data_IF_215014888201
#
_entry.id   IF_215014888201
#
_cell.length_a   1.000
_cell.length_b   1.000
_cell.length_c   1.000
_cell.angle_alpha   90.00
_cell.angle_beta   90.00
_cell.angle_gamma   90.00
#
_symmetry.space_group_name_H-M   'P 1'
#
loop_
_entity.id
_entity.type
_entity.pdbx_description
1 polymer ?
#
# COMPACT_ATOMS: atom_id res chain seq x y z
N UNK A 1 -1.84 11.05 1.05
CA UNK A 1 -2.41 11.67 1.38
C UNK A 1 -3.82 11.08 1.45
N UNK A 2 -3.75 10.74 2.59
CA UNK A 2 -5.58 9.71 2.39
C UNK A 2 -6.99 11.02 2.20
N UNK A 3 -7.66 10.81 1.52
CA UNK A 3 -8.67 11.44 1.00
C UNK A 3 -9.95 11.38 2.36
N UNK A 4 -10.18 12.71 2.58
CA UNK A 4 -11.39 13.18 3.88
C UNK A 4 -12.37 13.82 3.61
N UNK A 5 -13.72 13.87 3.14
CA UNK A 5 -14.27 14.80 2.68
C UNK A 5 -14.68 15.79 3.90
N UNK A 6 -15.34 15.40 4.97
CA UNK A 6 -16.36 15.44 6.14
C UNK A 6 -15.41 16.88 6.58
N UNK A 7 -15.85 17.61 7.53
CA UNK A 7 -15.05 18.38 8.16
C UNK A 7 -14.22 17.67 9.63
N UNK A 8 -12.85 18.27 9.76
CA UNK A 8 -11.92 17.60 10.70
C UNK A 8 -11.54 18.35 11.16
N UNK A 9 -10.74 19.18 12.21
CA UNK A 9 -9.68 20.31 12.56
C UNK A 9 -8.45 19.65 12.23
N UNK A 10 -8.04 18.52 12.16
CA UNK A 10 -6.31 18.07 11.65
C UNK A 10 -6.57 18.13 9.77
N UNK A 11 -7.82 18.19 9.55
CA UNK A 11 -7.75 17.70 7.87
C UNK A 11 -6.85 19.07 7.22
N UNK A 12 -6.00 18.63 6.26
CA UNK A 12 -5.17 19.83 5.23
C UNK A 12 -5.33 19.81 4.04
N UNK A 13 -5.41 21.04 3.52
CA UNK A 13 -5.38 21.39 2.01
C UNK A 13 -3.96 21.33 1.24
N UNK A 14 -3.41 20.49 0.30
CA UNK A 14 -2.12 20.27 0.03
C UNK A 14 -2.45 20.65 -1.76
N UNK A 15 -2.07 21.77 -2.13
CA UNK A 15 -2.46 22.40 -3.45
C UNK A 15 -1.57 21.49 -4.71
N UNK A 16 -1.95 21.01 -5.73
CA UNK A 16 -0.89 20.44 -6.67
C UNK A 16 -0.74 18.70 -6.20
N UNK A 17 -1.82 18.23 -5.37
CA UNK A 17 -1.78 16.90 -5.51
C UNK A 17 -2.96 16.34 -5.93
N UNK A 18 -2.93 14.91 -6.64
CA UNK A 18 -4.40 14.59 -6.59
C UNK A 18 -5.74 14.80 -6.01
N UNK A 19 -5.28 14.59 -5.07
CA UNK A 19 -6.22 14.63 -3.71
C UNK A 19 -5.72 15.50 -2.80
N UNK A 20 -6.79 16.79 -2.95
CA UNK A 20 -6.15 18.16 -2.50
C UNK A 20 -6.27 18.49 -0.62
N UNK A 21 -7.43 17.63 -0.73
CA UNK A 21 -7.76 17.36 0.61
C UNK A 21 -8.14 16.05 1.51
N UNK A 22 -7.60 16.46 2.91
CA UNK A 22 -7.53 14.77 3.58
C UNK A 22 -6.77 15.32 4.86
N UNK A 23 -6.32 14.09 5.41
CA UNK A 23 -5.47 13.96 6.31
C UNK A 23 -4.05 13.66 5.81
N UNK A 24 -3.21 14.35 6.55
CA UNK A 24 -1.88 14.29 5.97
C UNK A 24 -1.27 12.79 6.87
N UNK A 25 0.01 12.45 6.41
CA UNK A 25 0.69 11.19 7.14
C UNK A 25 2.18 11.80 6.67
N UNK A 26 3.10 11.08 7.31
CA UNK A 26 4.72 10.82 7.30
C UNK A 26 4.67 8.97 7.25
N UNK A 27 5.38 9.06 6.30
CA UNK A 27 5.24 7.36 5.77
C UNK A 27 7.01 7.36 5.79
N UNK A 28 7.28 5.98 6.88
CA UNK A 28 8.62 5.45 6.33
C UNK A 28 8.77 4.13 5.79
N UNK A 29 9.30 4.49 4.48
CA UNK A 29 9.30 2.62 3.22
C UNK A 29 11.04 2.53 3.44
N UNK A 30 10.55 1.02 3.12
CA UNK A 30 11.89 0.36 2.41
C UNK A 30 11.85 1.07 0.68
N UNK A 31 12.95 0.52 -0.01
CA UNK A 31 13.40 0.83 -1.25
C UNK A 31 11.95 0.15 -1.98
N UNK A 32 11.56 -1.06 -1.67
CA UNK A 32 10.56 -1.74 -2.40
C UNK A 32 9.40 -1.40 -2.36
N UNK A 33 9.16 -0.31 -1.55
CA UNK A 33 7.76 0.37 -1.05
C UNK A 33 7.07 -0.14 0.41
N UNK A 34 7.67 -1.59 1.08
CA UNK A 34 6.84 -1.98 2.55
C UNK A 34 7.10 -0.73 3.34
N UNK A 35 5.81 -0.61 3.69
CA UNK A 35 5.59 0.56 4.71
C UNK A 35 6.43 0.20 6.17
N UNK A 36 6.86 0.76 6.94
CA UNK A 36 7.90 -0.09 7.88
C UNK A 36 6.79 1.27 9.33
N UNK A 37 6.67 2.14 9.11
CA UNK A 37 6.25 3.06 10.07
C UNK A 37 5.35 4.68 9.65
N UNK A 38 4.35 4.80 10.02
CA UNK A 38 3.61 5.75 9.65
C UNK A 38 3.27 7.19 10.86
N UNK A 39 2.90 8.25 10.60
CA UNK A 39 2.56 9.11 11.60
C UNK A 39 1.17 10.21 11.15
N UNK A 40 0.52 10.30 11.68
CA UNK A 40 -0.16 10.95 11.26
C UNK A 40 -0.09 12.63 11.93
N UNK A 41 -0.35 14.10 10.66
CA UNK A 41 0.17 14.68 10.71
C UNK A 41 -1.17 15.39 12.02
N UNK A 42 -0.76 15.80 13.04
CA UNK A 42 -1.99 16.20 14.02
C UNK A 42 -1.88 17.67 13.88
N UNK A 43 -1.80 18.51 12.88
CA UNK A 43 -1.82 20.17 12.89
C UNK A 43 -0.77 21.05 12.93
N UNK A 44 -0.75 22.13 14.53
CA UNK A 44 0.10 23.29 14.66
C UNK A 44 -0.30 22.92 15.97
N UNK A 45 0.69 22.58 17.17
CA UNK A 45 0.11 22.66 18.46
C UNK A 45 1.05 23.68 18.78
N UNK A 46 0.14 24.49 19.89
CA UNK A 46 0.48 25.62 20.51
C UNK A 46 1.86 25.68 21.93
N UNK A 47 1.64 24.47 22.32
CA UNK A 47 2.33 24.16 23.50
C UNK A 47 3.66 23.32 23.50
N UNK A 48 3.74 22.96 22.05
CA UNK A 48 5.46 22.64 21.95
C UNK A 48 5.97 23.20 22.36
N UNK A 49 7.26 23.20 23.23
CA UNK A 49 8.36 24.08 23.77
C UNK A 49 8.50 24.41 22.65
N UNK A 50 9.34 25.31 22.24
CA UNK A 50 10.35 25.71 21.26
C UNK A 50 11.93 25.23 21.43
N UNK A 51 11.16 23.57 21.39
CA UNK A 51 12.20 22.62 21.22
C UNK A 51 12.79 23.16 19.86
N UNK A 52 13.72 23.72 19.71
CA UNK A 52 14.74 23.72 18.45
C UNK A 52 14.31 22.98 17.12
N UNK A 53 13.70 21.96 17.51
CA UNK A 53 12.94 20.67 16.49
C UNK A 53 11.39 21.14 15.95
N UNK A 54 11.57 21.94 14.95
CA UNK A 54 10.42 22.45 14.33
C UNK A 54 10.08 20.90 12.84
N UNK A 55 9.13 20.82 12.26
CA UNK A 55 8.77 19.52 12.02
C UNK A 55 9.38 19.49 10.33
N UNK A 56 10.21 19.90 10.15
CA UNK A 56 11.47 19.57 9.19
C UNK A 56 12.37 18.82 8.83
N UNK A 57 12.32 17.84 7.69
CA UNK A 57 13.02 17.09 6.98
C UNK A 57 14.72 17.19 7.61
N UNK A 58 15.33 18.76 7.45
CA UNK A 58 16.77 18.95 7.83
C UNK A 58 16.69 18.40 9.39
N UNK A 59 15.99 18.74 10.04
CA UNK A 59 15.96 18.18 11.87
C UNK A 59 15.54 16.95 11.80
N UNK A 60 14.89 16.10 11.35
CA UNK A 60 15.13 14.58 10.86
C UNK A 60 16.38 14.41 10.80
N UNK A 61 16.76 14.77 9.58
CA UNK A 61 18.08 13.98 9.11
C UNK A 61 19.26 14.30 10.18
N UNK A 62 19.54 15.75 10.76
CA UNK A 62 20.18 15.74 11.80
C UNK A 62 20.51 14.97 13.31
N UNK A 63 18.98 14.59 13.78
CA UNK A 63 19.18 13.37 14.26
C UNK A 63 19.06 12.27 13.93
N UNK A 64 18.75 11.89 12.61
CA UNK A 64 19.24 10.38 11.96
C UNK A 64 20.84 10.70 12.48
N UNK A 65 22.02 11.76 11.97
CA UNK A 65 23.28 11.15 11.96
C UNK A 65 23.35 11.40 13.57
N UNK A 66 23.16 11.78 14.39
CA UNK A 66 23.46 11.94 15.90
C UNK A 66 23.29 9.96 15.86
N UNK A 67 22.14 10.01 15.57
CA UNK A 67 22.26 8.35 15.85
C UNK A 67 22.57 7.11 14.88
N UNK A 68 23.76 7.96 14.08
CA UNK A 68 24.77 7.14 13.31
C UNK A 68 24.32 6.42 12.38
N UNK A 69 23.15 7.25 11.86
CA UNK A 69 22.08 7.16 10.37
C UNK A 69 22.89 7.65 9.51
N UNK A 70 23.15 7.35 8.09
CA UNK A 70 23.12 8.22 7.13
C UNK A 70 22.16 8.78 6.20
N UNK A 71 21.98 10.10 5.66
CA UNK A 71 20.73 10.68 5.02
C UNK A 71 21.20 10.76 3.39
N UNK A 72 19.82 10.89 2.78
CA UNK A 72 20.55 11.44 1.34
C UNK A 72 19.44 12.49 1.19
N UNK A 73 19.17 13.60 0.53
CA UNK A 73 17.82 14.62 0.30
C UNK A 73 18.67 15.93 -0.29
N UNK A 74 17.35 16.04 -1.03
CA UNK A 74 17.35 17.96 -1.95
C UNK A 74 17.08 18.78 -0.33
N UNK A 75 18.10 19.64 -0.77
CA UNK A 75 17.61 21.06 0.18
C UNK A 75 17.49 22.61 -0.63
N UNK A 76 16.57 22.98 -0.23
CA UNK A 76 15.75 23.76 -0.97
C UNK A 76 17.52 24.97 -0.73
N UNK A 77 17.36 25.46 -2.45
CA UNK A 77 18.44 27.07 -2.65
C UNK A 77 18.57 27.58 -1.72
N UNK A 78 17.57 28.39 -1.07
CA UNK A 78 17.10 29.71 -0.38
C UNK A 78 17.76 28.89 1.09
N UNK A 79 17.70 27.79 1.30
CA UNK A 79 18.28 27.50 2.93
C UNK A 79 20.03 27.20 3.22
N UNK A 80 20.58 27.26 2.19
CA UNK A 80 21.95 27.66 1.96
C UNK A 80 22.72 28.97 1.66
N UNK A 81 23.75 29.22 2.71
CA UNK A 81 24.37 30.64 2.35
C UNK A 81 25.27 31.00 1.05
N UNK A 82 25.37 29.39 1.02
CA UNK A 82 26.75 29.29 -0.33
C UNK A 82 25.91 28.25 -1.09
N UNK A 83 24.95 28.68 -1.79
CA UNK A 83 24.49 27.77 -2.95
C UNK A 83 25.11 27.52 -4.21
N UNK A 84 25.65 26.27 -4.78
CA UNK A 84 26.02 26.31 -6.25
C UNK A 84 25.33 26.69 -7.41
N UNK A 85 23.62 26.63 -6.95
CA UNK A 85 22.75 26.49 -7.90
C UNK A 85 21.94 27.85 -7.77
N UNK A 86 23.05 29.06 -7.13
CA UNK A 86 22.63 30.55 -7.05
C UNK A 86 23.53 30.90 -7.87
N UNK A 87 24.59 30.42 -8.89
CA UNK A 87 25.17 30.47 -10.04
C UNK A 87 23.75 30.81 -11.38
N UNK A 88 24.31 32.22 -12.01
CA UNK A 88 23.55 32.56 -12.89
C UNK A 88 22.79 31.13 -14.20
N UNK A 89 21.73 30.94 -14.24
CA UNK A 89 21.43 30.06 -14.86
C UNK A 89 21.73 30.14 -16.15
N UNK A 90 22.96 29.63 -16.54
CA UNK A 90 23.34 29.59 -18.07
C UNK A 90 22.29 28.26 -18.74
N UNK A 91 21.40 28.84 -19.77
CA UNK A 91 20.13 27.70 -20.07
C UNK A 91 21.10 27.13 -21.53
N UNK A 92 22.21 26.48 -21.25
CA UNK A 92 22.71 25.33 -22.10
C UNK A 92 22.85 24.23 -21.52
N UNK A 93 22.61 23.30 -22.06
CA UNK A 93 22.28 21.77 -21.82
C UNK A 93 23.75 21.07 -22.52
N UNK A 94 24.16 20.78 -21.18
CA UNK A 94 25.87 20.24 -20.93
C UNK A 94 26.01 18.53 -20.80
N UNK A 95 26.25 18.08 -21.41
CA UNK A 95 26.57 16.95 -21.29
C UNK A 95 27.33 16.88 -19.86
N UNK A 96 27.10 16.16 -18.57
CA UNK A 96 27.93 16.42 -17.81
C UNK A 96 27.77 14.82 -16.88
N UNK A 97 28.79 14.35 -15.72
CA UNK A 97 28.73 13.11 -15.43
C UNK A 97 28.04 13.19 -13.88
N UNK A 98 27.34 12.16 -14.38
CA UNK A 98 26.15 12.48 -12.66
C UNK A 98 26.96 12.16 -11.33
N UNK A 99 27.21 13.06 -10.35
CA UNK A 99 27.41 12.61 -9.18
C UNK A 99 26.47 11.41 -8.53
N UNK A 100 27.69 10.13 -7.65
CA UNK A 100 27.43 9.02 -7.55
C UNK A 100 25.98 9.59 -6.26
N UNK A 101 26.30 10.69 -5.67
CA UNK A 101 25.34 10.77 -4.71
C UNK A 101 23.90 10.89 -5.13
N UNK A 102 23.68 11.69 -6.31
CA UNK A 102 22.94 12.17 -6.93
C UNK A 102 21.78 10.76 -7.61
N UNK A 103 22.61 9.52 -8.39
CA UNK A 103 21.95 8.22 -8.47
C UNK A 103 21.80 7.58 -7.41
N UNK A 104 22.39 7.65 -6.05
CA UNK A 104 22.01 7.03 -4.94
C UNK A 104 20.41 7.42 -4.83
N UNK A 105 20.42 8.78 -4.65
CA UNK A 105 19.25 9.26 -4.05
C UNK A 105 18.03 8.93 -5.73
N UNK A 106 18.47 9.25 -6.84
CA UNK A 106 17.10 8.58 -7.52
C UNK A 106 17.11 7.55 -7.49
N UNK A 107 17.63 6.27 -6.98
CA UNK A 107 17.40 5.26 -6.98
C UNK A 107 16.30 5.11 -5.62
N UNK A 108 16.73 5.55 -4.75
CA UNK A 108 15.71 5.53 -3.35
C UNK A 108 14.44 6.90 -3.21
N UNK A 109 14.78 7.54 -3.77
CA UNK A 109 13.15 8.53 -3.35
C UNK A 109 12.14 8.30 -3.97
N UNK A 110 11.96 7.13 -4.49
CA UNK A 110 10.23 6.96 -5.01
C UNK A 110 9.67 5.65 -4.32
N UNK A 111 10.09 5.33 -2.91
CA UNK A 111 9.55 4.84 -2.66
C UNK A 111 8.06 4.29 -2.19
N UNK A 112 8.07 5.94 -1.23
CA UNK A 112 7.07 6.28 -0.46
C UNK A 112 5.73 6.62 -1.68
N UNK A 113 6.28 7.22 -2.55
CA UNK A 113 5.65 7.48 -4.04
C UNK A 113 4.73 5.89 -4.61
N UNK A 114 5.89 4.70 -4.61
CA UNK A 114 5.22 3.69 -5.06
C UNK A 114 4.20 3.22 -4.44
N UNK A 115 4.24 3.40 -3.13
CA UNK A 115 3.16 2.56 -2.22
C UNK A 115 1.81 3.39 -2.39
N UNK A 116 2.17 4.72 -2.18
CA UNK A 116 0.70 5.46 -3.09
C UNK A 116 0.16 5.17 -4.19
N UNK A 117 0.85 5.10 -5.03
CA UNK A 117 0.55 4.01 -6.22
C UNK A 117 -0.26 3.44 -6.35
N UNK A 118 0.72 2.72 -5.74
CA UNK A 118 -0.53 1.00 -5.78
C UNK A 118 -1.22 0.80 -4.95
N UNK A 119 -1.90 1.92 -3.85
CA UNK A 119 -2.99 1.84 -2.99
C UNK A 119 -4.04 2.32 -3.97
N UNK A 120 -3.57 3.84 -4.33
CA UNK A 120 -4.39 4.23 -5.45
C UNK A 120 -5.10 3.54 -6.04
N UNK A 121 -4.56 3.03 -7.13
CA UNK A 121 -5.01 1.97 -7.84
C UNK A 121 -5.91 1.22 -7.46
N UNK A 122 -5.93 0.13 -6.07
CA UNK A 122 -6.81 -0.25 -5.35
C UNK A 122 -7.63 -0.07 -4.21
N UNK A 123 -7.85 1.08 -4.12
CA UNK A 123 -8.02 1.87 -2.94
C UNK A 123 -9.19 1.73 -2.52
N UNK A 124 -9.62 1.24 -0.98
CA UNK A 124 -10.80 1.21 -0.99
C UNK A 124 -12.11 2.86 -1.14
N UNK A 125 -12.53 2.14 -1.74
CA UNK A 125 -13.86 3.27 -2.36
C UNK A 125 -15.29 4.22 -1.42
N UNK A 126 -15.41 3.53 -0.63
CA UNK A 126 -16.10 3.52 0.50
C UNK A 126 -15.78 5.09 1.18
N UNK A 127 -16.69 5.93 1.48
CA UNK A 127 -16.52 7.38 1.80
C UNK A 127 -17.79 7.35 2.63
N UNK A 128 -16.95 7.88 3.62
CA UNK A 128 -17.26 7.68 5.54
C UNK A 128 -17.62 9.07 5.80
N UNK A 129 -18.43 10.01 6.59
CA UNK A 129 -18.00 10.87 7.35
C UNK A 129 -17.47 10.82 8.80
N UNK A 130 -17.42 9.74 8.97
CA UNK A 130 -17.01 9.04 10.56
C UNK A 130 -15.20 9.44 10.38
N UNK A 131 -14.98 10.55 11.46
CA UNK A 131 -13.05 10.40 10.54
C UNK A 131 -12.18 9.70 11.32
N UNK A 132 -12.69 8.52 11.71
CA UNK A 132 -11.51 7.29 12.20
C UNK A 132 -11.44 6.68 10.62
N UNK A 133 -12.60 6.63 9.77
CA UNK A 133 -13.23 5.63 8.84
C UNK A 133 -11.77 5.69 7.76
N UNK A 134 -11.45 6.79 7.41
CA UNK A 134 -10.03 6.87 6.49
C UNK A 134 -9.52 6.55 6.80
N UNK A 135 -8.34 6.57 8.08
CA UNK A 135 -7.55 6.43 9.14
C UNK A 135 -7.46 4.22 9.03
N UNK A 136 -8.75 3.56 9.19
CA UNK A 136 -9.22 2.59 8.88
C UNK A 136 -8.87 1.78 7.60
N UNK A 137 -9.36 2.57 6.37
CA UNK A 137 -9.42 2.24 5.28
C UNK A 137 -7.72 1.99 4.75
N UNK A 138 -6.84 3.04 5.27
CA UNK A 138 -5.84 3.19 4.83
C UNK A 138 -4.69 2.00 5.48
N UNK A 139 -5.56 2.10 6.77
CA UNK A 139 -4.47 0.39 7.73
C UNK A 139 -4.74 -0.98 6.73
N UNK A 140 -5.65 -0.86 6.16
CA UNK A 140 -6.58 -2.39 5.51
C UNK A 140 -5.40 -2.47 4.26
N UNK A 141 -5.47 -1.54 3.11
CA UNK A 141 -4.90 -0.62 2.45
C UNK A 141 -3.23 -1.15 2.77
N UNK A 142 -2.70 -0.53 3.60
CA UNK A 142 -1.53 -0.57 3.99
C UNK A 142 -0.93 -2.12 4.15
N UNK A 143 -1.74 -2.51 4.80
CA UNK A 143 -1.54 -3.99 5.01
C UNK A 143 -1.67 -5.16 4.41
N UNK A 144 -2.28 -4.91 3.08
CA UNK A 144 -2.82 -5.30 1.99
C UNK A 144 -1.04 -5.51 1.17
N UNK A 145 -1.23 -4.40 0.42
CA UNK A 145 0.10 -3.62 0.33
C UNK A 145 1.44 -4.77 0.76
N UNK A 146 1.71 -4.45 2.12
CA UNK A 146 3.04 -4.90 3.12
C UNK A 146 3.07 -6.35 2.75
N UNK A 147 1.51 -7.35 3.17
CA UNK A 147 1.69 -8.83 2.67
C UNK A 147 1.88 -8.94 1.25
N UNK A 148 1.74 -8.24 0.46
CA UNK A 148 1.69 -8.18 -0.64
C UNK A 148 3.40 -8.95 -1.11
N UNK A 149 4.15 -7.25 -0.64
CA UNK A 149 5.52 -7.26 -0.77
C UNK A 149 5.92 -8.47 0.00
N UNK A 150 5.62 -8.86 0.69
CA UNK A 150 6.04 -9.84 1.67
C UNK A 150 6.12 -11.26 0.71
N UNK A 151 4.66 -11.56 -0.08
CA UNK A 151 4.56 -12.91 -0.91
C UNK A 151 5.56 -12.21 -1.91
N UNK A 152 5.96 -11.55 -2.60
CA UNK A 152 6.68 -11.18 -3.28
C UNK A 152 8.44 -11.87 -3.09
N UNK A 153 8.74 -11.85 -2.19
CA UNK A 153 9.93 -11.91 -1.52
C UNK A 153 10.39 -13.49 -2.49
N UNK A 154 9.73 -14.36 -2.38
CA UNK A 154 9.65 -15.48 -2.94
C UNK A 154 9.63 -15.84 -4.45
N UNK A 155 10.32 -15.84 -5.57
CA UNK A 155 10.53 -16.10 -6.79
C UNK A 155 9.86 -16.76 -7.02
N UNK A 156 8.98 -17.78 -6.83
CA UNK A 156 7.75 -18.25 -7.78
C UNK A 156 6.45 -17.83 -7.75
N UNK A 157 6.61 -16.62 -6.50
CA UNK A 157 5.47 -15.92 -6.29
C UNK A 157 5.49 -14.68 -7.56
N UNK A 158 4.51 -14.89 -8.25
CA UNK A 158 4.44 -13.88 -9.51
C UNK A 158 2.89 -13.36 -9.42
N UNK A 159 2.19 -13.47 -8.05
CA UNK A 159 0.96 -12.39 -8.84
C UNK A 159 1.13 -11.08 -8.57
N UNK A 160 0.60 -10.51 -9.61
CA UNK A 160 0.32 -9.14 -9.60
C UNK A 160 -0.44 -8.33 -8.80
N UNK A 161 -0.65 -7.07 -7.57
CA UNK A 161 -1.13 -6.75 -6.65
C UNK A 161 -2.50 -6.91 -6.53
N UNK A 162 -3.03 -6.27 -8.13
CA UNK A 162 -4.86 -6.14 -8.00
C UNK A 162 -4.83 -8.27 -7.88
N UNK A 163 -4.59 -8.99 -8.03
CA UNK A 163 -4.22 -10.12 -8.32
C UNK A 163 -4.56 -11.14 -6.54
N UNK A 164 -3.43 -10.70 -6.46
CA UNK A 164 -3.21 -10.84 -4.78
C UNK A 164 -4.60 -9.96 -4.01
N UNK A 165 -4.56 -9.25 -4.46
CA UNK A 165 -5.74 -8.70 -3.38
C UNK A 165 -7.37 -9.27 -3.75
N UNK A 166 -7.40 -9.86 -5.08
CA UNK A 166 -8.70 -10.82 -5.51
C UNK A 166 -8.86 -12.17 -5.10
N UNK A 167 -7.89 -12.59 -4.59
CA UNK A 167 -7.02 -13.54 -3.96
C UNK A 167 -7.40 -13.99 -2.65
N UNK A 168 -7.14 -13.10 -1.71
CA UNK A 168 -7.61 -12.77 -0.41
C UNK A 168 -9.12 -12.60 -0.42
N UNK A 169 -9.79 -11.69 -1.06
CA UNK A 169 -11.07 -11.71 -1.01
C UNK A 169 -11.85 -12.32 -1.39
N UNK A 170 -11.58 -13.36 -2.38
CA UNK A 170 -12.07 -14.90 -2.34
C UNK A 170 -11.98 -15.66 -1.34
N UNK A 171 -10.91 -16.16 -0.95
CA UNK A 171 -10.71 -16.67 0.54
C UNK A 171 -11.38 -16.53 1.32
N UNK A 172 -11.69 -15.16 1.93
CA UNK A 172 -12.55 -14.64 3.12
C UNK A 172 -13.51 -14.75 2.73
N UNK A 173 -14.52 -14.46 1.26
CA UNK A 173 -15.74 -15.04 1.11
C UNK A 173 -15.90 -16.71 1.16
N UNK A 174 -15.07 -17.29 0.51
CA UNK A 174 -15.52 -18.86 0.96
C UNK A 174 -15.32 -19.15 2.30
N UNK A 175 -14.38 -18.48 3.19
CA UNK A 175 -14.01 -18.83 4.58
C UNK A 175 -15.21 -18.63 5.66
N UNK A 176 -15.52 -17.15 5.18
CA UNK A 176 -16.20 -16.74 6.16
C UNK A 176 -17.39 -15.81 5.61
N UNK A 177 -17.87 -16.15 4.63
CA UNK A 177 -19.34 -15.60 3.57
C UNK A 177 -20.41 -16.92 4.27
N UNK A 178 -21.40 -15.57 3.99
CA UNK A 178 -23.16 -16.45 4.30
C UNK A 178 -23.55 -16.52 2.51
N UNK A 179 -23.85 -18.11 2.34
CA UNK A 179 -24.62 -18.05 1.46
C UNK A 179 -25.87 -16.71 1.45
N UNK A 180 -26.05 -16.54 0.18
CA UNK A 180 -27.14 -15.17 -0.34
C UNK A 180 -28.72 -15.67 0.31
N UNK A 181 -28.94 -14.64 0.81
CA UNK A 181 -30.45 -15.35 1.62
C UNK A 181 -31.48 -15.00 0.58
N UNK A 182 -30.88 -14.23 -0.63
CA UNK A 182 -31.78 -14.47 -1.63
C UNK A 182 -31.11 -14.55 -3.31
N UNK A 183 -31.69 -15.88 -3.71
CA UNK A 183 -31.33 -16.02 -5.31
C UNK A 183 -31.71 -14.38 -5.89
N UNK A 184 -30.60 -13.85 -5.82
CA UNK A 184 -30.91 -12.43 -6.54
C UNK A 184 -30.90 -12.65 -7.63
N UNK A 185 -32.14 -11.60 -8.39
CA UNK A 185 -32.18 -11.59 -9.97
C UNK A 185 -30.62 -11.88 -10.68
N UNK A 186 -30.71 -12.90 -11.59
CA UNK A 186 -29.80 -13.31 -12.34
C UNK A 186 -28.49 -12.40 -12.52
N UNK A 187 -27.61 -12.30 -11.49
CA UNK A 187 -26.38 -11.39 -12.29
C UNK A 187 -25.61 -12.00 -13.12
N UNK A 188 -25.55 -11.57 -14.71
CA UNK A 188 -24.47 -12.25 -15.89
C UNK A 188 -23.67 -13.30 -15.12
N UNK A 189 -23.41 -14.51 -15.36
CA UNK A 189 -22.10 -15.05 -15.03
C UNK A 189 -20.85 -14.85 -15.69
N UNK A 190 -20.53 -13.27 -15.87
CA UNK A 190 -19.38 -13.03 -16.54
C UNK A 190 -18.56 -12.75 -15.66
N UNK A 191 -18.20 -12.72 -14.08
CA UNK A 191 -17.05 -13.11 -13.64
C UNK A 191 -16.58 -14.24 -13.79
N UNK A 192 -15.40 -14.57 -14.63
CA UNK A 192 -14.86 -16.00 -14.69
C UNK A 192 -14.65 -16.06 -12.98
N UNK A 193 -14.81 -17.37 -12.01
CA UNK A 193 -13.94 -17.42 -11.35
C UNK A 193 -12.31 -17.59 -11.57
N UNK A 194 -11.60 -17.11 -10.19
CA UNK A 194 -10.21 -16.98 -11.01
C UNK A 194 -9.97 -18.43 -11.02
N UNK A 195 -10.03 -19.82 -9.95
CA UNK A 195 -10.39 -20.76 -10.51
C UNK A 195 -11.12 -21.62 -10.24
N UNK A 196 -11.57 -22.91 -11.18
CA UNK A 196 -12.30 -23.89 -10.27
C UNK A 196 -12.03 -24.68 -9.29
N UNK A 197 -11.13 -24.35 -8.63
CA UNK A 197 -10.39 -25.27 -7.73
C UNK A 197 -11.02 -23.84 -6.30
N UNK A 198 -11.22 -24.55 -5.26
CA UNK A 198 -11.10 -24.39 -3.93
C UNK A 198 -9.92 -24.07 -3.38
N UNK A 199 -8.95 -22.80 -3.16
CA UNK A 199 -7.85 -22.16 -2.61
C UNK A 199 -6.80 -23.25 -1.89
N UNK A 200 -5.92 -23.35 -1.76
CA UNK A 200 -5.67 -24.12 -0.64
C UNK A 200 -5.57 -23.90 0.79
N UNK A 201 -5.07 -22.48 0.93
CA UNK A 201 -5.45 -21.78 2.45
C UNK A 201 -6.97 -22.15 2.94
N UNK A 202 -8.22 -22.82 2.03
CA UNK A 202 -9.22 -22.77 2.05
C UNK A 202 -9.18 -24.80 2.57
N UNK A 203 -8.40 -25.31 1.83
CA UNK A 203 -8.74 -26.67 1.84
C UNK A 203 -7.88 -26.84 3.05
N UNK A 204 -6.45 -26.29 3.46
CA UNK A 204 -5.68 -26.93 4.36
C UNK A 204 -5.53 -26.25 5.84
N UNK A 205 -7.15 -25.60 6.15
CA UNK A 205 -6.89 -24.28 7.25
C UNK A 205 -7.29 -25.08 8.54
N UNK A 206 -7.03 -26.37 8.68
CA UNK A 206 -7.00 -26.86 9.79
C UNK A 206 -8.31 -27.21 10.48
N UNK A 207 -9.38 -26.98 10.07
CA UNK A 207 -10.90 -27.16 10.62
C UNK A 207 -11.34 -28.25 9.17
N UNK A 208 -11.80 -29.11 10.18
CA UNK A 208 -12.57 -30.20 9.31
C UNK A 208 -13.75 -30.23 8.43
N UNK A 209 -13.34 -30.14 7.52
CA UNK A 209 -14.41 -30.11 6.55
C UNK A 209 -15.08 -31.14 6.08
N UNK A 210 -16.65 -30.94 6.44
CA UNK A 210 -17.39 -32.20 6.31
C UNK A 210 -17.21 -32.91 4.50
N UNK A 211 -17.46 -33.71 4.63
CA UNK A 211 -17.51 -34.46 3.14
C UNK A 211 -18.73 -34.17 2.16
N UNK A 212 -19.12 -33.25 1.87
CA UNK A 212 -20.86 -33.13 1.06
C UNK A 212 -21.05 -34.45 0.10
N UNK A 213 -21.46 -34.93 0.44
CA UNK A 213 -22.45 -36.72 -0.61
C UNK A 213 -22.20 -35.15 -2.04
N UNK A 214 -21.65 -35.96 -3.11
CA UNK A 214 -21.81 -35.73 -4.69
C UNK A 214 -22.78 -36.80 -5.38
N UNK A 215 -23.88 -36.02 -5.88
CA UNK A 215 -24.59 -37.01 -6.65
C UNK A 215 -23.95 -37.79 -7.97
N UNK A 216 -22.89 -36.82 -8.76
CA UNK A 216 -22.47 -37.21 -9.71
C UNK A 216 -20.90 -37.67 -8.97
N UNK A 217 -20.05 -38.58 -9.82
CA UNK A 217 -18.71 -38.88 -9.78
C UNK A 217 -17.81 -37.52 -10.76
N UNK A 218 -17.41 -36.77 -9.94
CA UNK A 218 -16.25 -36.12 -10.43
C UNK A 218 -14.90 -36.66 -10.76
N UNK A 219 -14.34 -35.80 -11.83
CA UNK A 219 -13.01 -36.01 -11.85
C UNK A 219 -11.76 -35.25 -10.64
N UNK A 220 -10.85 -36.07 -10.43
CA UNK A 220 -10.15 -35.59 -9.50
C UNK A 220 -9.43 -34.31 -9.83
N UNK A 221 -8.92 -33.83 -9.11
CA UNK A 221 -8.60 -32.67 -9.52
C UNK A 221 -7.22 -32.14 -9.69
N UNK A 222 -6.63 -33.67 -9.38
CA UNK A 222 -5.04 -33.45 -9.21
C UNK A 222 -4.65 -34.69 -10.29
N UNK A 223 -5.48 -35.84 -10.49
CA UNK A 223 -5.08 -36.88 -10.95
C UNK A 223 -6.04 -36.96 -12.49
N UNK A 224 -6.87 -36.27 -12.43
CA UNK A 224 -7.69 -35.77 -13.89
C UNK A 224 -8.54 -37.49 -14.27
N UNK A 225 -8.48 -38.17 -13.30
CA UNK A 225 -8.90 -39.78 -13.56
C UNK A 225 -10.41 -39.56 -12.96
N UNK A 226 -11.30 -40.55 -13.39
CA UNK A 226 -12.59 -40.73 -12.57
C UNK A 226 -12.56 -41.04 -10.80
N UNK A 227 -13.05 -40.82 -9.97
CA UNK A 227 -12.92 -41.15 -8.66
C UNK A 227 -13.79 -42.25 -8.36
N UNK A 228 -12.87 -43.84 -8.23
CA UNK A 228 -13.57 -44.73 -8.02
C UNK A 228 -14.65 -44.74 -7.14
N UNK A 229 -15.48 -45.29 -6.54
CA UNK A 229 -16.34 -45.83 -5.34
C UNK A 229 -16.21 -46.89 -4.78
N UNK A 230 -15.21 -46.91 -3.85
CA UNK A 230 -14.70 -48.35 -3.06
C UNK A 230 -15.59 -48.02 -2.76
N UNK A 231 -16.82 -49.61 -2.97
CA UNK A 231 -17.79 -49.80 -2.07
C UNK A 231 -17.43 -50.16 -0.58
#
# INVERSE_FOLDING_TARGET
>A
MMSYFSRHSVKQFIRGKPIRYGYKMWCLCEPNGYLIQYMLYQGKESNRPHSDLGVGGLKLANRLQELGVGYTGTIMANKIEKCPANAPKIKKKVLVSQPHVIAKYNKYMGSVDRIDENIDRCRIPIRSKKWWWANFAFCIDTSVHNAWQIYGRNPDNKLDYLHFRRHIVQVYFLKYGYPPTHSGRGHPKTSKKLDGRVPEEVRYDGLNHWMVPAEKQNRCALCKKNSTKKM
#
